data_IF_185394531534
#
_entry.id   IF_185394531534
#
_cell.length_a   1.000
_cell.length_b   1.000
_cell.length_c   1.000
_cell.angle_alpha   90.00
_cell.angle_beta   90.00
_cell.angle_gamma   90.00
#
_symmetry.space_group_name_H-M   'P 1'
#
loop_
_entity.id
_entity.type
_entity.pdbx_description
1 polymer ?
#
# COMPACT_ATOMS: atom_id res chain seq x y z
N UNK A 1 3.50 -11.27 44.19
CA UNK A 1 4.23 -10.24 44.42
C UNK A 1 6.06 -10.28 44.69
N UNK A 2 6.39 -11.45 46.10
CA UNK A 2 7.26 -11.85 46.70
C UNK A 2 8.04 -12.97 46.20
N UNK A 3 8.53 -13.60 44.76
CA UNK A 3 9.23 -14.47 44.41
C UNK A 3 10.31 -14.10 43.79
N UNK A 4 9.94 -12.98 42.84
CA UNK A 4 10.71 -12.46 41.49
C UNK A 4 12.00 -11.96 42.07
N UNK A 5 11.73 -11.17 43.39
CA UNK A 5 13.24 -10.22 44.63
C UNK A 5 14.27 -11.46 44.41
N UNK A 6 13.85 -12.63 44.88
CA UNK A 6 15.13 -13.38 45.41
C UNK A 6 15.96 -13.98 43.85
N UNK A 7 15.87 -13.91 42.92
CA UNK A 7 16.38 -14.13 42.00
C UNK A 7 17.99 -13.46 41.37
N UNK A 8 17.40 -11.75 41.78
CA UNK A 8 18.27 -10.68 41.46
C UNK A 8 19.36 -10.56 41.89
N UNK A 9 19.68 -10.67 43.28
CA UNK A 9 20.56 -10.49 44.50
C UNK A 9 21.84 -11.77 44.10
N UNK A 10 21.47 -12.77 43.05
CA UNK A 10 22.66 -13.68 43.14
C UNK A 10 23.87 -13.87 41.73
N UNK A 11 23.46 -12.68 40.88
CA UNK A 11 23.81 -12.74 39.66
C UNK A 11 25.22 -11.60 39.19
N UNK A 12 25.98 -10.96 40.31
CA UNK A 12 26.57 -9.78 40.14
C UNK A 12 27.87 -10.71 40.50
N UNK A 13 28.63 -11.23 40.34
CA UNK A 13 29.82 -11.76 40.58
C UNK A 13 30.60 -13.31 39.77
N UNK A 14 29.78 -12.85 38.49
CA UNK A 14 31.16 -13.58 37.08
C UNK A 14 31.17 -12.46 36.01
N UNK A 15 32.29 -12.59 36.54
CA UNK A 15 33.50 -11.86 35.48
C UNK A 15 33.57 -12.96 34.11
N UNK A 16 33.06 -12.82 33.08
CA UNK A 16 33.17 -13.50 31.78
C UNK A 16 34.76 -13.56 30.89
N UNK A 17 34.78 -14.43 30.63
CA UNK A 17 36.49 -14.35 30.06
C UNK A 17 36.11 -13.84 28.64
N UNK A 18 36.93 -12.95 28.25
CA UNK A 18 36.83 -12.08 26.93
C UNK A 18 36.51 -12.49 25.39
N UNK A 19 35.52 -11.91 25.47
CA UNK A 19 34.92 -11.88 23.74
C UNK A 19 36.35 -11.85 22.57
N UNK A 20 36.99 -12.96 22.60
CA UNK A 20 37.70 -13.79 20.91
C UNK A 20 36.64 -14.04 20.01
N UNK A 21 36.62 -13.05 18.93
CA UNK A 21 35.65 -13.38 17.69
C UNK A 21 34.04 -12.76 17.95
N UNK A 22 34.09 -11.32 16.93
CA UNK A 22 32.23 -11.24 17.50
C UNK A 22 31.61 -12.25 16.78
N UNK A 23 30.65 -12.73 17.10
CA UNK A 23 30.12 -13.95 16.33
C UNK A 23 29.09 -13.35 15.47
N UNK A 24 29.22 -14.09 14.13
CA UNK A 24 28.42 -13.63 13.03
C UNK A 24 26.87 -13.02 13.37
N UNK A 25 26.89 -11.80 12.62
CA UNK A 25 25.27 -11.56 12.83
C UNK A 25 24.22 -12.06 13.48
N UNK A 26 23.37 -11.50 14.72
CA UNK A 26 23.07 -12.29 15.07
C UNK A 26 21.32 -11.90 15.49
N UNK A 27 20.46 -12.81 14.97
CA UNK A 27 18.99 -12.61 14.84
C UNK A 27 18.24 -13.13 16.55
N UNK A 28 17.36 -12.43 16.65
CA UNK A 28 16.75 -12.85 18.13
C UNK A 28 14.95 -13.42 17.52
N UNK A 29 14.43 -14.15 17.63
CA UNK A 29 12.87 -14.11 16.96
C UNK A 29 12.24 -14.28 18.47
N UNK A 30 11.07 -13.26 18.38
CA UNK A 30 9.80 -13.37 19.48
C UNK A 30 8.75 -13.28 19.21
N UNK A 31 7.48 -13.83 19.99
CA UNK A 31 6.04 -13.77 19.59
C UNK A 31 5.70 -12.63 20.45
N UNK A 32 5.15 -11.44 19.95
CA UNK A 32 4.52 -10.90 20.74
C UNK A 32 2.92 -10.82 21.00
N UNK A 33 2.32 -11.09 22.02
CA UNK A 33 1.02 -11.85 21.76
C UNK A 33 -0.22 -11.07 23.32
N UNK A 34 -0.61 -10.98 21.59
CA UNK A 34 -1.97 -9.74 22.61
C UNK A 34 -3.40 -10.85 22.50
N UNK A 35 -4.57 -10.59 23.35
CA UNK A 35 -5.55 -11.36 23.30
C UNK A 35 -6.13 -11.67 22.00
N UNK A 36 -6.22 -10.43 21.13
CA UNK A 36 -6.96 -10.69 19.51
C UNK A 36 -5.62 -10.79 18.42
N UNK A 37 -4.27 -10.88 18.63
CA UNK A 37 -3.48 -10.73 17.84
C UNK A 37 -2.03 -11.22 18.11
N UNK A 38 -1.43 -11.89 17.51
CA UNK A 38 0.56 -12.31 17.55
C UNK A 38 1.20 -12.16 16.74
N UNK A 39 1.96 -11.00 16.87
CA UNK A 39 2.93 -10.80 16.45
C UNK A 39 4.78 -11.57 16.41
N UNK A 40 4.81 -11.91 14.93
CA UNK A 40 6.02 -12.25 15.38
C UNK A 40 7.10 -11.85 14.69
N UNK A 41 8.47 -11.15 15.93
CA UNK A 41 8.82 -10.20 15.87
C UNK A 41 10.63 -11.12 15.82
N UNK A 42 11.18 -10.15 14.47
CA UNK A 42 12.65 -10.23 15.02
C UNK A 42 13.38 -9.11 15.17
N UNK A 43 14.02 -9.30 16.18
CA UNK A 43 15.32 -7.99 17.05
C UNK A 43 16.65 -8.42 15.80
N UNK A 44 17.49 -7.56 15.45
CA UNK A 44 18.63 -7.09 15.15
C UNK A 44 19.50 -6.36 16.00
N UNK A 45 20.35 -6.90 16.45
CA UNK A 45 20.94 -6.01 17.24
C UNK A 45 22.09 -5.16 16.74
N UNK A 46 22.43 -5.55 15.96
CA UNK A 46 23.48 -4.92 15.41
C UNK A 46 23.29 -3.94 14.43
N UNK A 47 22.16 -4.21 13.58
CA UNK A 47 21.12 -2.95 13.13
C UNK A 47 20.47 -2.03 13.84
N UNK A 48 20.63 -2.18 14.83
CA UNK A 48 19.72 -1.42 15.93
C UNK A 48 18.17 -1.52 15.58
N UNK A 49 17.62 -2.65 14.92
CA UNK A 49 16.08 -2.62 14.05
C UNK A 49 15.73 -3.79 14.47
N UNK A 50 14.12 -3.63 13.79
CA UNK A 50 12.91 -4.74 14.58
C UNK A 50 12.24 -4.94 13.53
N UNK A 51 11.81 -6.42 13.10
CA UNK A 51 11.38 -7.41 12.18
C UNK A 51 10.16 -7.20 12.41
N UNK A 52 8.93 -6.87 11.91
CA UNK A 52 7.38 -7.37 12.21
C UNK A 52 7.31 -8.51 11.15
N UNK A 53 7.55 -9.86 11.72
CA UNK A 53 6.83 -10.93 10.29
C UNK A 53 4.98 -11.10 10.34
N UNK A 54 4.57 -10.96 9.23
CA UNK A 54 3.63 -11.38 8.99
C UNK A 54 2.39 -10.83 8.29
N UNK A 55 1.72 -9.80 8.85
CA UNK A 55 0.81 -8.85 7.55
C UNK A 55 2.41 -7.30 7.53
N UNK A 56 3.00 -7.38 7.56
CA UNK A 56 4.02 -5.95 7.42
C UNK A 56 5.58 -6.55 7.81
N UNK A 57 5.97 -7.26 7.13
CA UNK A 57 7.56 -7.52 7.76
C UNK A 57 8.21 -6.21 7.10
N UNK A 58 8.70 -5.25 8.17
CA UNK A 58 8.88 -3.73 8.25
C UNK A 58 10.39 -4.00 9.40
N UNK A 59 11.74 -3.62 8.52
CA UNK A 59 12.46 -3.07 8.92
C UNK A 59 11.84 -1.57 9.59
N UNK A 60 11.95 -2.14 11.36
CA UNK A 60 11.75 -0.78 12.16
C UNK A 60 12.96 -0.70 12.65
N UNK A 61 13.52 0.74 12.12
CA UNK A 61 14.37 1.50 12.80
C UNK A 61 14.06 1.74 14.21
N UNK A 62 14.97 1.43 15.22
CA UNK A 62 14.78 1.57 16.62
C UNK A 62 15.54 3.20 16.86
N UNK A 63 14.47 3.78 17.99
CA UNK A 63 15.21 5.12 17.78
C UNK A 63 16.31 5.33 19.04
N UNK A 64 15.52 4.43 19.71
CA UNK A 64 16.67 4.26 21.11
C UNK A 64 17.28 2.87 21.53
N UNK A 65 18.05 2.50 20.86
CA UNK A 65 18.71 1.22 21.43
C UNK A 65 19.43 0.84 22.33
N UNK A 66 19.99 0.76 23.46
CA UNK A 66 20.98 0.23 24.30
C UNK A 66 21.33 -0.65 25.13
N UNK A 67 22.66 -1.43 25.03
CA UNK A 67 22.53 -2.58 25.35
C UNK A 67 23.91 -2.01 26.61
N UNK A 68 23.46 -2.84 27.63
CA UNK A 68 24.55 -2.35 28.57
C UNK A 68 24.62 -3.33 29.87
N UNK A 69 26.15 -4.43 29.64
CA UNK A 69 26.04 -5.86 29.92
C UNK A 69 25.20 -6.62 29.29
N UNK A 70 24.78 -7.17 30.52
CA UNK A 70 22.87 -8.38 29.87
C UNK A 70 21.69 -6.85 29.82
N UNK A 71 21.68 -6.49 30.25
CA UNK A 71 20.50 -5.44 29.75
C UNK A 71 20.20 -4.88 28.35
N UNK A 72 19.04 -5.18 27.93
CA UNK A 72 18.96 -4.69 26.31
C UNK A 72 17.71 -3.63 26.82
N UNK A 73 17.39 -2.37 26.07
CA UNK A 73 16.13 -2.00 26.02
C UNK A 73 16.08 -1.02 24.62
N UNK A 74 15.07 -1.01 24.11
CA UNK A 74 14.62 -0.48 22.68
C UNK A 74 13.22 0.42 22.69
N UNK A 75 13.21 0.98 22.06
CA UNK A 75 11.76 2.13 21.98
C UNK A 75 11.89 2.55 20.12
N UNK A 76 10.26 2.87 19.88
CA UNK A 76 10.64 3.58 18.81
C UNK A 76 8.70 4.72 19.14
N UNK A 77 9.10 5.77 19.32
CA UNK A 77 8.04 6.78 19.78
C UNK A 77 7.04 6.58 18.59
N UNK A 78 6.57 6.25 17.34
CA UNK A 78 5.47 6.15 16.84
C UNK A 78 4.89 4.68 16.76
N UNK A 79 5.85 3.84 17.27
CA UNK A 79 5.24 2.54 16.90
C UNK A 79 5.09 1.79 17.86
N UNK A 80 5.67 1.73 19.14
CA UNK A 80 5.84 1.55 21.12
C UNK A 80 6.23 2.11 21.95
N UNK A 81 6.11 1.48 23.09
CA UNK A 81 6.36 2.69 24.38
C UNK A 81 8.00 2.36 24.87
N UNK A 82 8.22 1.35 24.35
CA UNK A 82 9.16 0.47 24.54
C UNK A 82 9.47 -0.89 25.14
N UNK A 83 10.74 -1.43 25.17
CA UNK A 83 11.04 -2.93 25.37
C UNK A 83 12.32 -3.01 26.95
N UNK A 84 12.13 -3.73 27.54
CA UNK A 84 13.18 -3.82 28.51
C UNK A 84 13.32 -5.41 28.80
N UNK A 85 14.60 -5.75 28.42
CA UNK A 85 15.03 -7.07 29.05
C UNK A 85 15.93 -7.57 28.76
N UNK A 86 16.23 -8.74 29.55
CA UNK A 86 17.93 -9.31 29.93
C UNK A 86 18.08 -10.71 29.43
N UNK A 87 19.67 -10.28 28.61
CA UNK A 87 20.36 -11.34 27.97
C UNK A 87 20.30 -12.37 28.84
N UNK A 88 20.14 -13.98 28.39
CA UNK A 88 20.41 -14.61 29.33
C UNK A 88 21.77 -16.03 28.58
N UNK A 89 22.85 -15.88 28.71
CA UNK A 89 23.60 -16.30 27.91
C UNK A 89 24.09 -17.77 28.24
N UNK A 90 22.96 -18.90 29.25
CA UNK A 90 22.22 -19.91 29.23
C UNK A 90 22.11 -20.16 28.21
N UNK A 91 20.64 -19.60 27.51
CA UNK A 91 19.91 -19.82 26.70
C UNK A 91 20.03 -19.23 25.56
N UNK A 92 21.06 -18.16 25.68
CA UNK A 92 21.58 -17.14 24.47
C UNK A 92 19.82 -16.88 23.87
N UNK A 93 19.47 -16.20 24.87
CA UNK A 93 17.82 -15.57 24.98
C UNK A 93 17.68 -14.33 25.59
N UNK A 94 16.58 -13.29 25.25
CA UNK A 94 16.36 -12.08 25.81
C UNK A 94 15.27 -12.34 26.42
N UNK A 95 14.91 -12.34 27.69
CA UNK A 95 13.88 -12.13 28.41
C UNK A 95 13.48 -11.14 29.18
N UNK A 96 12.09 -10.49 29.02
CA UNK A 96 11.69 -8.85 28.82
C UNK A 96 10.30 -8.54 28.93
N UNK A 97 9.80 -7.62 29.09
CA UNK A 97 8.52 -6.69 29.09
C UNK A 97 8.15 -5.09 27.62
N UNK A 98 7.50 -6.11 27.03
CA UNK A 98 7.11 -4.88 26.43
C UNK A 98 5.97 -3.85 26.38
N UNK A 99 6.35 -2.56 26.37
CA UNK A 99 5.36 -1.63 27.11
C UNK A 99 4.61 -1.36 25.66
N UNK A 100 3.19 -1.36 26.05
CA UNK A 100 2.31 -0.81 24.55
C UNK A 100 2.18 0.85 24.93
N UNK A 101 1.64 1.75 24.16
CA UNK A 101 0.97 2.96 24.58
C UNK A 101 0.28 3.49 25.04
N UNK A 102 -0.12 2.17 25.80
CA UNK A 102 -1.54 2.37 26.80
C UNK A 102 -1.38 1.89 27.91
N UNK A 103 0.42 1.84 28.30
CA UNK A 103 1.25 1.36 29.32
C UNK A 103 1.22 -0.10 30.29
N UNK A 104 0.70 -0.95 29.13
CA UNK A 104 0.34 -1.97 29.45
C UNK A 104 2.08 -2.53 29.05
N UNK A 105 1.91 -3.64 30.16
CA UNK A 105 3.59 -4.85 30.14
C UNK A 105 2.97 -5.92 29.52
N UNK A 106 3.79 -6.65 28.54
CA UNK A 106 3.83 -7.90 28.27
C UNK A 106 4.97 -8.28 27.94
N UNK A 107 5.14 -9.85 28.92
CA UNK A 107 6.10 -10.77 28.83
C UNK A 107 6.73 -10.83 27.24
N UNK A 108 7.66 -10.92 26.87
CA UNK A 108 8.10 -11.02 25.29
C UNK A 108 9.38 -11.65 25.88
N UNK A 109 9.94 -12.83 24.70
CA UNK A 109 11.20 -13.77 25.06
C UNK A 109 11.28 -13.21 23.47
N UNK A 110 12.82 -13.39 23.41
CA UNK A 110 13.41 -13.54 22.17
C UNK A 110 14.62 -14.71 22.18
N UNK A 111 14.39 -15.48 21.41
CA UNK A 111 15.78 -16.62 20.98
C UNK A 111 16.58 -16.68 19.97
N UNK A 112 17.79 -17.14 19.84
CA UNK A 112 18.60 -16.99 18.83
C UNK A 112 17.91 -17.99 17.50
N UNK A 113 18.06 -17.00 16.50
CA UNK A 113 17.71 -18.10 15.28
C UNK A 113 18.27 -17.36 14.20
N UNK A 114 18.82 -18.42 13.40
CA UNK A 114 18.69 -18.60 11.56
C UNK A 114 17.32 -17.70 10.81
N UNK A 115 17.87 -16.59 10.17
CA UNK A 115 17.04 -15.85 9.75
C UNK A 115 16.77 -16.66 8.69
N UNK A 116 17.48 -17.50 8.14
CA UNK A 116 17.04 -18.45 6.70
C UNK A 116 15.97 -19.38 7.31
N UNK A 117 15.56 -19.92 8.17
CA UNK A 117 15.08 -20.98 8.54
C UNK A 117 13.59 -20.32 9.30
N UNK A 118 13.75 -19.16 9.01
CA UNK A 118 12.28 -18.44 9.75
C UNK A 118 11.64 -18.01 8.37
N UNK A 119 10.71 -18.76 7.98
CA UNK A 119 9.50 -17.85 7.05
C UNK A 119 9.38 -16.81 6.97
N UNK A 120 9.14 -15.93 6.25
CA UNK A 120 8.50 -14.69 6.17
C UNK A 120 9.97 -13.70 6.50
N UNK A 121 10.24 -13.79 7.02
CA UNK A 121 12.22 -12.91 7.24
C UNK A 121 12.84 -12.53 5.99
N UNK A 122 12.67 -13.95 5.18
CA UNK A 122 13.42 -13.31 3.82
C UNK A 122 12.23 -13.44 2.57
N UNK A 123 12.30 -12.94 1.83
CA UNK A 123 11.64 -12.73 0.71
C UNK A 123 11.57 -14.33 0.16
N UNK A 124 12.50 -15.25 -0.04
CA UNK A 124 11.89 -16.81 -0.03
C UNK A 124 12.80 -17.13 0.31
N UNK A 125 12.40 -18.68 1.29
CA UNK A 125 13.38 -19.48 2.50
C UNK A 125 14.00 -20.41 1.52
N UNK A 126 13.08 -21.16 0.28
CA UNK A 126 13.10 -21.96 -0.05
C UNK A 126 13.26 -21.55 -1.72
N UNK A 127 14.90 -22.41 -2.55
CA UNK A 127 14.87 -22.05 -3.98
C UNK A 127 13.69 -22.28 -4.66
N UNK A 128 13.96 -21.08 -5.39
CA UNK A 128 12.86 -21.16 -6.86
C UNK A 128 13.27 -22.72 -7.96
N UNK A 129 12.35 -23.57 -8.17
CA UNK A 129 12.44 -24.93 -8.71
C UNK A 129 12.58 -24.44 -9.80
N UNK A 130 12.40 -23.25 -10.77
CA UNK A 130 11.52 -22.88 -11.69
C UNK A 130 10.61 -21.90 -12.22
N UNK A 131 10.34 -21.50 -13.11
CA UNK A 131 9.94 -20.09 -13.62
C UNK A 131 8.56 -21.25 -14.20
N UNK A 132 7.38 -21.49 -13.68
CA UNK A 132 6.29 -22.05 -14.04
C UNK A 132 4.90 -20.64 -14.44
N UNK A 133 4.23 -21.84 -15.86
CA UNK A 133 2.97 -20.65 -16.20
C UNK A 133 2.09 -20.67 -15.06
N UNK A 134 2.08 -19.36 -14.23
CA UNK A 134 0.65 -19.47 -13.44
C UNK A 134 -0.75 -20.15 -13.69
N UNK A 135 -1.53 -20.98 -12.36
CA UNK A 135 -2.69 -21.66 -12.57
C UNK A 135 -3.60 -20.73 -13.05
N UNK A 136 -4.32 -21.35 -14.09
CA UNK A 136 -5.51 -20.88 -14.20
C UNK A 136 -6.97 -21.12 -13.35
N UNK A 137 -6.80 -19.79 -12.73
CA UNK A 137 -7.81 -20.08 -11.67
C UNK A 137 -8.72 -18.20 -11.84
N UNK A 138 -10.23 -18.46 -12.00
CA UNK A 138 -11.20 -17.28 -11.79
C UNK A 138 -11.15 -16.05 -13.03
N UNK A 139 -11.23 -17.10 -14.22
CA UNK A 139 -11.33 -16.81 -15.37
C UNK A 139 -9.97 -15.97 -15.96
N UNK A 140 -9.04 -16.23 -15.11
CA UNK A 140 -7.96 -14.90 -15.87
C UNK A 140 -6.92 -16.11 -16.51
N UNK A 141 -6.82 -16.05 -18.02
CA UNK A 141 -6.28 -16.74 -18.88
C UNK A 141 -4.52 -16.43 -18.49
N UNK A 142 -3.71 -17.98 -18.69
CA UNK A 142 -2.44 -17.86 -18.31
C UNK A 142 -1.79 -18.65 -19.54
N UNK A 143 -0.62 -18.15 -19.71
CA UNK A 143 0.04 -18.35 -21.03
C UNK A 143 1.86 -18.41 -20.46
N UNK A 144 2.47 -19.14 -21.52
CA UNK A 144 4.43 -19.04 -21.20
C UNK A 144 4.75 -17.70 -21.61
N UNK A 145 5.74 -17.15 -21.27
CA UNK A 145 6.14 -16.01 -21.81
C UNK A 145 6.09 -16.09 -23.23
N UNK A 146 6.88 -16.81 -23.88
CA UNK A 146 6.99 -17.18 -25.40
C UNK A 146 5.98 -16.93 -26.14
N UNK A 147 4.56 -17.33 -25.85
CA UNK A 147 3.43 -17.10 -26.42
C UNK A 147 2.68 -15.74 -26.35
N UNK A 148 3.59 -14.98 -25.60
CA UNK A 148 3.07 -13.25 -25.44
C UNK A 148 4.18 -12.43 -25.37
N UNK A 149 5.05 -12.80 -26.07
CA UNK A 149 6.32 -12.19 -26.41
C UNK A 149 6.66 -11.35 -25.13
N UNK A 150 7.23 -12.06 -23.97
CA UNK A 150 7.94 -11.37 -22.97
C UNK A 150 9.56 -12.33 -23.50
N UNK A 151 10.54 -11.61 -23.29
CA UNK A 151 11.96 -12.41 -22.52
C UNK A 151 12.02 -12.79 -21.62
N UNK A 152 12.02 -14.16 -21.40
CA UNK A 152 11.86 -14.85 -19.96
C UNK A 152 13.52 -14.80 -19.13
N UNK A 153 14.59 -14.19 -20.07
CA UNK A 153 15.60 -14.37 -19.18
C UNK A 153 16.05 -12.69 -18.25
N UNK A 154 14.87 -11.93 -18.67
CA UNK A 154 14.40 -10.70 -18.20
C UNK A 154 13.54 -10.56 -16.71
N UNK A 155 13.01 -11.49 -17.09
CA UNK A 155 12.00 -12.04 -16.27
C UNK A 155 12.64 -12.44 -15.10
N UNK A 156 13.55 -13.51 -15.42
CA UNK A 156 14.16 -14.78 -14.16
C UNK A 156 14.97 -13.71 -13.83
N UNK A 157 15.81 -13.24 -14.20
CA UNK A 157 16.56 -11.67 -13.57
C UNK A 157 16.20 -11.31 -12.27
N UNK A 158 14.58 -10.54 -13.38
CA UNK A 158 13.80 -10.04 -11.79
C UNK A 158 13.71 -10.59 -10.91
N UNK A 159 12.84 -11.72 -11.15
CA UNK A 159 12.79 -12.72 -9.91
C UNK A 159 13.40 -13.44 -9.12
N UNK A 160 14.82 -13.36 -9.49
CA UNK A 160 15.93 -13.75 -8.86
C UNK A 160 16.33 -12.82 -7.86
N UNK A 161 16.57 -11.83 -8.09
CA UNK A 161 16.43 -10.42 -7.65
C UNK A 161 15.23 -9.96 -6.36
N UNK A 162 14.08 -10.59 -6.83
CA UNK A 162 12.96 -10.42 -5.31
C UNK A 162 13.42 -11.41 -4.28
N UNK A 163 13.89 -12.87 -4.84
CA UNK A 163 13.68 -13.40 -4.07
C UNK A 163 15.46 -13.55 -3.21
N UNK A 164 16.52 -12.48 -3.64
CA UNK A 164 17.57 -12.11 -3.07
C UNK A 164 17.06 -10.92 -1.82
N UNK A 165 16.26 -10.21 -2.13
CA UNK A 165 15.89 -9.09 -1.39
C UNK A 165 16.47 -7.63 -1.74
N UNK A 166 16.57 -7.74 -2.75
CA UNK A 166 17.54 -6.51 -3.34
C UNK A 166 16.05 -5.47 -3.79
N UNK A 167 15.15 -6.10 -3.63
CA UNK A 167 13.75 -5.03 -3.73
C UNK A 167 12.69 -5.36 -2.40
N UNK A 168 13.60 -5.04 -1.27
CA UNK A 168 12.68 -4.85 -0.01
C UNK A 168 11.18 -4.40 -0.30
N UNK A 169 10.90 -5.04 0.69
CA UNK A 169 9.02 -4.71 0.60
C UNK A 169 8.42 -4.90 -0.29
N UNK A 170 8.25 -5.75 -1.68
CA UNK A 170 7.11 -6.41 -2.77
C UNK A 170 6.89 -7.47 -1.98
N UNK A 171 5.81 -7.76 -1.79
CA UNK A 171 5.13 -9.02 -1.33
C UNK A 171 4.27 -9.33 -2.59
N UNK A 172 4.09 -9.39 -3.72
CA UNK A 172 4.12 -9.90 -5.01
C UNK A 172 3.90 -9.20 -5.69
N UNK A 173 4.41 -10.02 -6.61
CA UNK A 173 4.32 -9.34 -8.32
C UNK A 173 3.61 -10.20 -9.21
N UNK A 174 1.99 -9.51 -9.80
CA UNK A 174 1.75 -9.89 -11.02
C UNK A 174 1.72 -9.64 -12.53
N UNK A 175 2.23 -10.10 -13.39
CA UNK A 175 2.25 -9.61 -15.11
C UNK A 175 1.68 -10.01 -15.30
N UNK A 176 0.38 -9.06 -16.19
CA UNK A 176 -0.17 -9.66 -17.38
C UNK A 176 -0.27 -9.25 -18.47
N UNK A 177 0.19 -9.74 -19.77
CA UNK A 177 0.64 -9.53 -21.16
C UNK A 177 -0.10 -10.14 -22.18
N UNK A 178 -0.75 -9.63 -22.99
CA UNK A 178 -2.22 -9.84 -24.20
C UNK A 178 -2.72 -10.47 -23.54
N UNK A 179 -3.30 -10.06 -22.52
CA UNK A 179 -5.28 -10.38 -21.72
C UNK A 179 -4.45 -11.86 -21.19
N UNK A 180 -3.07 -12.32 -20.78
CA UNK A 180 -2.75 -13.63 -19.82
C UNK A 180 -1.83 -13.21 -19.02
N UNK A 181 -2.17 -13.84 -18.11
CA UNK A 181 -1.37 -13.97 -16.58
C UNK A 181 -0.09 -14.91 -16.90
N UNK A 182 0.90 -14.19 -16.93
CA UNK A 182 2.11 -14.76 -17.00
C UNK A 182 3.56 -14.98 -15.88
N UNK A 183 3.26 -13.78 -14.80
CA UNK A 183 3.95 -14.09 -13.47
C UNK A 183 3.16 -13.75 -12.66
N UNK A 184 3.08 -14.75 -11.67
CA UNK A 184 2.51 -14.67 -10.30
C UNK A 184 3.27 -15.23 -8.82
N UNK A 185 3.44 -14.11 -8.06
CA UNK A 185 4.51 -14.29 -7.21
C UNK A 185 4.65 -13.76 -6.22
N UNK A 186 4.66 -14.07 -5.44
CA UNK A 186 4.52 -13.88 -4.01
C UNK A 186 5.78 -14.19 -2.81
N UNK A 187 6.12 -13.29 -1.72
CA UNK A 187 7.18 -13.19 -1.24
C UNK A 187 7.09 -12.93 0.24
N UNK A 188 7.58 -13.92 1.24
CA UNK A 188 8.03 -13.14 2.65
C UNK A 188 6.52 -13.98 3.24
N UNK A 189 6.11 -15.16 3.36
CA UNK A 189 4.59 -15.77 3.26
C UNK A 189 3.95 -15.31 2.90
N UNK A 190 3.60 -14.54 2.07
CA UNK A 190 2.52 -14.11 1.12
C UNK A 190 2.05 -15.15 -0.06
N UNK A 191 0.88 -15.43 -0.21
CA UNK A 191 0.15 -16.13 -0.97
C UNK A 191 -1.16 -15.63 -1.74
N UNK A 192 -1.81 -16.32 -2.98
CA UNK A 192 -2.74 -15.96 -3.37
C UNK A 192 -4.14 -15.61 -2.68
N UNK A 193 -4.30 -15.97 -1.52
CA UNK A 193 -5.28 -15.92 -0.92
C UNK A 193 -5.06 -14.64 0.19
N UNK A 194 -3.68 -13.96 -0.11
CA UNK A 194 -3.64 -12.63 0.99
C UNK A 194 -4.31 -11.39 0.44
N UNK A 195 -5.08 -10.70 1.22
CA UNK A 195 -5.95 -9.69 0.66
C UNK A 195 -4.53 -7.93 1.32
N UNK A 196 -4.70 -7.35 0.54
CA UNK A 196 -4.03 -6.02 0.97
C UNK A 196 -4.99 -4.91 1.01
N UNK A 197 -4.81 -4.34 2.06
CA UNK A 197 -4.95 -2.62 1.92
C UNK A 197 -4.38 -1.78 0.66
N UNK A 198 -5.36 -2.02 -0.31
CA UNK A 198 -5.01 -0.99 -1.30
C UNK A 198 -4.61 0.30 -0.91
N UNK A 199 -5.00 1.15 -0.39
CA UNK A 199 -4.51 2.64 -0.01
C UNK A 199 -5.18 3.33 -1.13
N UNK A 200 -4.64 4.25 -1.34
CA UNK A 200 -5.24 4.95 -2.39
C UNK A 200 -5.25 4.86 -3.51
N UNK A 201 -5.47 3.12 -4.10
CA UNK A 201 -5.33 2.70 -5.47
C UNK A 201 -6.89 2.37 -5.06
N UNK A 202 -7.88 2.67 -4.00
CA UNK A 202 -9.24 3.27 -4.14
C UNK A 202 -9.49 4.37 -4.49
N UNK A 203 -8.76 5.28 -4.97
CA UNK A 203 -9.27 6.40 -5.60
C UNK A 203 -9.57 5.98 -7.15
N UNK A 204 -8.94 5.37 -7.93
CA UNK A 204 -9.09 4.59 -8.93
C UNK A 204 -10.31 3.89 -9.22
N UNK A 205 -10.78 3.12 -7.81
CA UNK A 205 -11.81 2.35 -8.25
C UNK A 205 -13.10 3.70 -7.86
N UNK A 206 -13.19 4.70 -7.05
CA UNK A 206 -13.98 5.61 -7.36
C UNK A 206 -13.92 6.73 -8.38
N UNK A 207 -13.11 6.61 -9.14
CA UNK A 207 -12.95 7.09 -11.01
C UNK A 207 -13.69 6.41 -11.89
N UNK A 208 -13.29 4.84 -11.93
CA UNK A 208 -14.45 3.70 -12.05
C UNK A 208 -16.21 4.14 -12.16
N UNK A 209 -16.52 4.36 -11.19
CA UNK A 209 -18.08 4.63 -10.20
C UNK A 209 -18.48 5.80 -10.57
N UNK A 210 -17.28 6.88 -10.49
CA UNK A 210 -18.08 8.43 -11.28
C UNK A 210 -17.96 7.96 -12.50
N UNK A 211 -17.22 7.56 -13.38
CA UNK A 211 -17.70 7.46 -15.09
C UNK A 211 -19.02 7.09 -15.12
N UNK A 212 -19.32 5.66 -14.35
CA UNK A 212 -20.72 4.54 -14.24
C UNK A 212 -21.41 5.76 -13.80
N UNK A 213 -21.56 6.26 -13.07
CA UNK A 213 -22.67 7.65 -12.69
C UNK A 213 -23.27 8.52 -13.41
N UNK A 214 -21.60 9.22 -14.10
CA UNK A 214 -21.95 10.25 -15.53
C UNK A 214 -22.58 9.68 -16.78
N UNK A 215 -22.34 7.96 -16.98
CA UNK A 215 -22.49 7.11 -18.34
C UNK A 215 -24.55 7.07 -17.82
N UNK A 216 -24.87 7.21 -17.03
CA UNK A 216 -26.47 6.96 -16.12
C UNK A 216 -26.83 8.41 -16.10
N UNK A 217 -26.20 9.10 -15.91
CA UNK A 217 -26.98 10.97 -15.95
C UNK A 217 -26.72 10.88 -14.62
N UNK A 218 -26.52 9.79 -13.83
CA UNK A 218 -27.07 10.26 -11.84
C UNK A 218 -25.90 11.67 -11.59
N UNK A 219 -24.64 11.70 -12.44
CA UNK A 219 -24.93 12.97 -12.08
C UNK A 219 -24.01 13.66 -13.41
N UNK A 220 -23.74 14.64 -13.42
CA UNK A 220 -23.25 15.57 -14.76
C UNK A 220 -22.11 15.09 -15.35
N UNK A 221 -20.94 15.93 -16.11
CA UNK A 221 -19.68 15.77 -16.59
C UNK A 221 -18.59 16.48 -15.46
N UNK A 222 -17.13 16.36 -15.30
CA UNK A 222 -15.94 17.04 -15.09
C UNK A 222 -16.70 18.18 -14.57
N UNK A 223 -17.11 19.29 -15.45
CA UNK A 223 -17.53 20.39 -15.04
C UNK A 223 -18.60 20.50 -14.14
N UNK A 224 -19.57 19.62 -13.73
CA UNK A 224 -20.67 19.60 -13.11
C UNK A 224 -19.84 19.74 -11.43
N UNK A 225 -20.31 21.52 -10.88
CA UNK A 225 -20.45 21.35 -9.09
C UNK A 225 -20.21 20.85 -8.46
N UNK A 226 -19.72 20.60 -7.12
CA UNK A 226 -20.01 19.52 -6.24
C UNK A 226 -20.71 20.14 -5.51
N UNK A 227 -21.39 21.18 -5.24
CA UNK A 227 -21.93 22.02 -4.88
C UNK A 227 -23.55 21.25 -4.11
N UNK A 228 -24.31 21.09 -5.18
CA UNK A 228 -25.49 20.23 -5.11
C UNK A 228 -25.24 18.94 -4.38
N UNK A 229 -24.54 18.58 -4.57
CA UNK A 229 -24.38 17.27 -4.02
C UNK A 229 -23.90 16.65 -2.34
N UNK A 230 -23.30 17.80 -2.30
CA UNK A 230 -23.23 18.05 -0.83
C UNK A 230 -23.82 18.16 0.14
N UNK A 231 -24.26 17.04 1.58
CA UNK A 231 -24.87 17.28 2.62
C UNK A 231 -24.89 19.04 2.90
N UNK A 232 -26.44 19.08 3.17
CA UNK A 232 -26.70 20.34 3.51
C UNK A 232 -26.03 21.15 5.01
N UNK A 233 -25.30 20.74 5.74
CA UNK A 233 -24.47 21.31 6.84
C UNK A 233 -23.14 21.82 5.65
N UNK A 234 -22.67 21.49 4.89
CA UNK A 234 -21.45 22.31 3.80
C UNK A 234 -21.75 23.09 3.12
N UNK A 235 -22.96 23.26 2.66
CA UNK A 235 -23.39 23.63 1.48
C UNK A 235 -23.20 25.40 1.74
N UNK A 236 -23.52 25.75 2.54
CA UNK A 236 -23.09 27.46 3.18
C UNK A 236 -21.57 27.38 3.22
N UNK A 237 -20.66 26.60 3.82
CA UNK A 237 -19.29 26.66 3.73
C UNK A 237 -18.69 26.89 2.35
N UNK A 238 -19.12 25.98 1.60
CA UNK A 238 -18.46 25.96 0.14
C UNK A 238 -19.18 27.19 -0.26
N UNK A 239 -20.47 27.77 -0.40
CA UNK A 239 -20.84 28.45 -1.48
C UNK A 239 -20.20 29.66 -1.10
N UNK A 240 -19.62 30.36 -0.25
CA UNK A 240 -18.84 31.52 -0.40
C UNK A 240 -17.30 31.51 -1.29
N UNK A 241 -17.25 30.28 -1.85
CA UNK A 241 -16.25 30.61 -2.46
C UNK A 241 -16.37 31.31 -4.20
N UNK A 242 -15.60 31.78 -4.34
CA UNK A 242 -15.67 33.11 -5.55
C UNK A 242 -15.73 32.39 -7.19
N UNK A 243 -14.87 30.59 -7.15
CA UNK A 243 -15.27 30.03 -8.30
C UNK A 243 -15.64 28.44 -7.38
N UNK A 244 -16.86 27.89 -8.25
CA UNK A 244 -17.29 26.84 -7.86
C UNK A 244 -16.00 25.37 -8.00
N UNK A 245 -16.20 24.75 -6.90
CA UNK A 245 -14.96 23.41 -7.12
C UNK A 245 -16.51 22.44 -7.89
N UNK A 246 -15.61 21.79 -8.90
CA UNK A 246 -16.44 20.43 -9.82
C UNK A 246 -15.78 19.62 -9.47
N UNK A 247 -16.21 18.73 -10.01
CA UNK A 247 -16.03 16.90 -10.22
C UNK A 247 -14.63 16.60 -10.62
N UNK A 248 -14.19 17.52 -11.72
CA UNK A 248 -12.69 17.48 -12.41
C UNK A 248 -11.71 18.16 -11.32
N UNK A 249 -12.08 18.76 -10.92
CA UNK A 249 -11.26 19.78 -10.03
C UNK A 249 -10.94 18.64 -8.45
N UNK A 250 -11.78 17.96 -8.06
CA UNK A 250 -11.73 16.80 -6.68
C UNK A 250 -11.42 15.57 -7.41
N UNK A 251 -10.85 15.24 -8.91
CA UNK A 251 -10.57 14.04 -9.28
C UNK A 251 -9.13 14.31 -9.93
N UNK A 252 -8.64 15.90 -10.03
CA UNK A 252 -7.52 16.39 -11.18
C UNK A 252 -6.49 16.88 -9.59
N UNK A 253 -6.93 16.31 -8.33
CA UNK A 253 -6.50 17.19 -7.38
C UNK A 253 -6.07 18.26 -7.71
N UNK A 254 -6.88 19.38 -8.11
CA UNK A 254 -6.96 20.86 -8.29
C UNK A 254 -7.80 21.53 -7.71
N UNK A 255 -8.65 21.66 -6.50
CA UNK A 255 -9.27 22.58 -6.24
C UNK A 255 -9.10 23.30 -5.17
N UNK A 256 -7.78 23.56 -5.05
CA UNK A 256 -7.39 24.67 -4.76
C UNK A 256 -7.47 24.92 -3.26
N UNK A 257 -8.30 23.80 -2.79
CA UNK A 257 -8.04 23.33 -0.90
C UNK A 257 -6.41 23.34 -0.74
N UNK A 258 -6.40 24.59 0.96
CA UNK A 258 -4.86 24.35 1.48
C UNK A 258 -4.70 23.30 2.22
N UNK A 259 -4.15 22.20 1.30
CA UNK A 259 -3.48 20.64 1.91
C UNK A 259 -2.07 20.58 1.78
N UNK A 260 -1.71 19.43 2.45
CA UNK A 260 -0.51 19.50 2.50
C UNK A 260 -0.12 18.00 3.53
N UNK A 261 -0.12 16.59 2.43
CA UNK A 261 -0.30 15.18 2.77
C UNK A 261 1.38 14.56 2.54
N UNK A 262 2.20 15.24 1.59
CA UNK A 262 2.93 14.78 0.97
C UNK A 262 4.14 15.45 1.80
N UNK A 263 4.58 16.48 2.38
CA UNK A 263 5.92 17.16 2.22
C UNK A 263 6.30 16.63 4.00
N UNK A 264 5.17 16.50 4.75
CA UNK A 264 5.42 15.88 6.36
C UNK A 264 5.16 14.63 6.28
N UNK A 265 5.64 13.88 7.61
CA UNK A 265 5.62 12.29 7.68
C UNK A 265 4.14 12.16 8.00
N UNK A 266 3.54 11.25 8.06
CA UNK A 266 2.21 10.75 8.24
C UNK A 266 2.15 10.25 9.87
N UNK A 267 1.67 11.24 10.61
CA UNK A 267 1.52 11.18 11.87
C UNK A 267 2.51 12.46 12.68
N UNK A 268 2.68 13.48 11.36
CA UNK A 268 3.30 14.06 11.86
C UNK A 268 2.19 15.39 12.43
N UNK A 269 1.73 16.44 13.07
CA UNK A 269 0.76 17.57 13.45
C UNK A 269 0.68 18.31 12.03
N UNK A 270 1.77 18.75 11.60
CA UNK A 270 1.66 19.83 9.79
C UNK A 270 1.02 18.58 8.81
N UNK A 271 1.20 17.59 8.87
CA UNK A 271 0.53 16.93 7.90
C UNK A 271 -1.09 16.87 7.68
N UNK A 272 -1.38 17.35 6.92
CA UNK A 272 -3.14 17.81 6.60
C UNK A 272 -3.69 16.40 7.18
N UNK A 273 -3.44 15.38 6.60
CA UNK A 273 -4.04 14.34 7.01
C UNK A 273 -4.34 14.38 8.40
N UNK A 274 -3.69 14.67 9.42
CA UNK A 274 -4.51 15.04 10.82
C UNK A 274 -5.26 15.54 11.44
N UNK A 275 -6.02 16.19 10.43
CA UNK A 275 -7.71 16.91 9.97
C UNK A 275 -8.61 16.24 9.65
N UNK A 276 -8.02 15.30 9.20
CA UNK A 276 -8.83 13.98 8.42
C UNK A 276 -9.37 13.01 10.10
N UNK A 277 -9.24 13.22 11.44
CA UNK A 277 -9.03 12.55 12.30
C UNK A 277 -10.22 13.69 13.59
N UNK A 278 -9.98 15.02 12.89
CA UNK A 278 -10.74 16.38 12.70
C UNK A 278 -12.70 15.36 13.32
N UNK A 279 -13.25 16.25 14.06
CA UNK A 279 -14.84 15.78 14.61
C UNK A 279 -15.31 16.09 13.04
N UNK A 280 -15.30 17.10 12.33
CA UNK A 280 -15.86 17.82 10.57
C UNK A 280 -14.20 18.06 9.73
N UNK A 281 -13.99 17.52 9.01
CA UNK A 281 -12.87 17.55 8.40
C UNK A 281 -12.88 18.51 7.29
N UNK A 282 -13.87 18.00 6.60
CA UNK A 282 -15.17 18.94 5.88
C UNK A 282 -14.98 20.85 5.75
N UNK A 283 -15.51 21.00 6.81
CA UNK A 283 -15.74 22.20 7.42
C UNK A 283 -14.39 22.86 7.59
N UNK A 284 -13.49 22.10 8.27
CA UNK A 284 -12.29 23.04 8.27
C UNK A 284 -11.55 23.00 6.58
N UNK A 285 -11.46 21.83 6.11
CA UNK A 285 -10.77 21.89 4.67
C UNK A 285 -11.28 23.77 4.12
N UNK A 286 -12.75 23.75 4.45
CA UNK A 286 -13.24 24.57 2.96
C UNK A 286 -13.35 26.05 3.61
N UNK A 287 -12.64 25.78 5.14
CA UNK A 287 -12.11 27.53 5.63
C UNK A 287 -10.99 28.05 5.16
N UNK A 288 -9.80 26.79 4.62
CA UNK A 288 -8.60 26.89 4.63
C UNK A 288 -8.28 27.08 2.91
N UNK A 289 -8.91 27.83 1.67
CA UNK A 289 -8.81 28.11 0.34
C UNK A 289 -7.66 28.92 -0.37
N UNK A 290 -7.31 27.97 -1.49
CA UNK A 290 -7.31 29.31 -2.18
C UNK A 290 -8.07 28.96 -3.24
N UNK A 291 -7.74 29.96 -4.73
CA UNK A 291 -9.13 29.25 -6.16
C UNK A 291 -9.05 28.66 -6.13
N UNK A 292 -9.85 27.20 -7.00
CA UNK A 292 -9.55 26.39 -7.67
C UNK A 292 -8.85 26.84 -8.73
N UNK A 293 -8.32 25.56 -9.55
CA UNK A 293 -7.21 25.69 -10.28
C UNK A 293 -5.89 25.96 -10.41
N UNK A 294 -5.71 26.35 -8.95
CA UNK A 294 -4.37 26.20 -8.44
C UNK A 294 -3.25 25.18 -8.98
N UNK A 295 -2.50 24.99 -8.83
CA UNK A 295 -1.31 23.96 -9.05
C UNK A 295 -1.64 22.83 -8.66
N UNK A 296 -1.32 21.82 -8.77
CA UNK A 296 -1.87 20.18 -8.34
C UNK A 296 -1.30 19.98 -6.78
N UNK A 297 -2.36 19.70 -5.95
CA UNK A 297 -1.75 19.41 -4.37
C UNK A 297 -2.48 18.14 -4.14
N UNK A 298 -1.95 16.97 -3.82
CA UNK A 298 -2.46 15.75 -3.65
C UNK A 298 -3.49 15.91 -2.15
N UNK A 299 -4.64 15.36 -2.19
CA UNK A 299 -5.69 15.38 -1.22
C UNK A 299 -6.68 14.54 -0.88
N UNK A 300 -6.27 13.52 0.03
CA UNK A 300 -6.78 12.24 0.48
C UNK A 300 -8.15 12.58 0.62
N UNK A 301 -8.75 14.13 1.34
CA UNK A 301 -9.90 14.55 1.19
C UNK A 301 -11.02 14.34 0.11
N UNK A 302 -10.26 14.94 -0.99
CA UNK A 302 -10.94 14.99 -2.40
C UNK A 302 -11.79 13.39 -2.77
N UNK A 303 -10.96 12.38 -2.44
CA UNK A 303 -11.53 11.21 -2.25
C UNK A 303 -13.12 10.97 -1.75
N UNK A 304 -13.05 11.40 -0.12
CA UNK A 304 -13.71 11.14 0.71
C UNK A 304 -15.14 12.29 0.08
N UNK A 305 -15.07 13.39 -0.49
CA UNK A 305 -15.65 14.49 -0.85
C UNK A 305 -16.47 13.47 -2.54
N UNK A 306 -15.75 12.88 -3.36
CA UNK A 306 -16.30 12.27 -4.09
C UNK A 306 -16.74 10.96 -3.93
N UNK A 307 -16.70 10.30 -2.83
CA UNK A 307 -17.54 9.28 -2.01
C UNK A 307 -18.98 9.99 -1.40
N UNK A 308 -18.84 11.29 -0.97
CA UNK A 308 -20.40 11.82 -0.52
C UNK A 308 -21.02 12.37 -1.83
N UNK A 309 -20.49 13.12 -3.11
CA UNK A 309 -20.82 12.97 -4.47
C UNK A 309 -21.69 11.97 -4.68
N UNK A 310 -21.63 10.57 -4.70
CA UNK A 310 -21.52 9.97 -5.65
C UNK A 310 -22.78 8.97 -4.78
N UNK A 311 -22.76 9.30 -3.50
CA UNK A 311 -23.64 8.54 -2.34
C UNK A 311 -24.93 9.64 -2.25
N UNK A 312 -24.52 10.71 -2.28
CA UNK A 312 -25.62 11.88 -2.64
C UNK A 312 -26.76 12.00 -4.13
N UNK A 313 -26.00 11.42 -5.25
CA UNK A 313 -26.08 11.64 -6.81
C UNK A 313 -26.90 10.20 -6.81
N UNK A 314 -26.63 9.05 -6.22
CA UNK A 314 -27.16 7.75 -6.60
C UNK A 314 -28.14 7.27 -5.48
N UNK A 315 -28.38 8.21 -4.21
CA UNK A 315 -29.20 7.18 -2.98
C UNK A 315 -28.48 6.15 -3.04
N UNK A 316 -27.65 5.31 -3.35
CA UNK A 316 -26.91 4.21 -2.68
C UNK A 316 -25.89 4.34 -1.64
N UNK A 317 -25.61 3.36 -0.57
CA UNK A 317 -24.57 3.31 0.37
C UNK A 317 -23.18 3.37 -0.67
N UNK A 318 -22.16 4.17 -0.22
CA UNK A 318 -20.89 3.68 -1.35
C UNK A 318 -20.46 2.15 -1.16
N UNK A 319 -20.63 1.42 -0.13
CA UNK A 319 -20.11 -0.16 -0.13
C UNK A 319 -21.87 -0.37 -1.27
N UNK A 320 -22.85 -0.70 -1.05
CA UNK A 320 -23.73 -0.86 -2.40
C UNK A 320 -23.17 -0.41 -3.58
N UNK A 321 -22.90 0.71 -3.81
CA UNK A 321 -22.29 1.27 -5.08
C UNK A 321 -21.11 0.59 -5.59
N UNK A 322 -20.20 0.30 -4.67
CA UNK A 322 -18.93 -0.12 -5.54
C UNK A 322 -19.04 -1.42 -5.21
N UNK A 323 -19.72 -2.13 -4.30
CA UNK A 323 -19.56 -4.02 -4.48
C UNK A 323 -20.03 -4.13 -5.52
N UNK A 324 -21.61 -3.68 -5.86
CA UNK A 324 -22.92 -3.78 -6.87
C UNK A 324 -22.10 -3.74 -8.31
N UNK A 325 -22.07 -2.61 -8.25
CA UNK A 325 -21.73 -1.35 -9.67
C UNK A 325 -19.97 -2.01 -10.12
N UNK A 326 -19.02 -2.32 -9.29
CA UNK A 326 -17.87 -3.00 -9.41
C UNK A 326 -17.45 -4.30 -9.16
N UNK A 327 -17.23 -4.50 -7.73
CA UNK A 327 -16.55 -5.69 -7.53
C UNK A 327 -17.53 -6.67 -7.72
N UNK A 328 -18.70 -6.90 -8.02
CA UNK A 328 -19.76 -8.51 -8.43
C UNK A 328 -19.36 -8.54 -9.72
N UNK A 329 -19.29 -7.25 -11.03
CA UNK A 329 -19.26 -7.77 -12.21
C UNK A 329 -17.79 -8.01 -12.46
N UNK A 330 -16.58 -7.62 -11.74
CA UNK A 330 -15.34 -8.71 -11.68
C UNK A 330 -15.40 -9.63 -11.30
N UNK A 331 -16.50 -10.22 -10.64
CA UNK A 331 -16.09 -11.35 -10.22
C UNK A 331 -15.55 -11.44 -8.69
N UNK A 332 -14.94 -10.47 -7.85
CA UNK A 332 -14.37 -9.92 -6.67
C UNK A 332 -15.28 -10.29 -5.77
N UNK A 333 -15.02 -11.60 -4.89
CA UNK A 333 -16.04 -12.11 -3.95
C UNK A 333 -15.17 -11.71 -2.27
N UNK A 334 -13.91 -11.63 -2.28
CA UNK A 334 -13.05 -11.42 -1.19
C UNK A 334 -12.72 -10.13 -0.93
N UNK A 335 -13.10 -9.33 0.04
CA UNK A 335 -12.87 -7.78 -0.26
C UNK A 335 -13.09 -7.71 1.56
N UNK A 336 -12.26 -6.61 2.08
CA UNK A 336 -12.63 -6.05 3.10
C UNK A 336 -13.03 -4.48 2.82
N UNK A 337 -13.86 -3.84 3.08
CA UNK A 337 -13.91 -2.05 3.17
C UNK A 337 -13.34 -1.54 4.19
N UNK A 338 -12.89 -2.05 4.80
CA UNK A 338 -11.60 -1.45 5.84
C UNK A 338 -12.55 -0.80 6.93
N UNK A 339 -11.98 0.53 7.61
CA UNK A 339 -12.74 0.99 8.60
C UNK A 339 -13.35 2.05 7.91
N UNK A 340 -15.05 2.09 7.72
CA UNK A 340 -16.05 3.38 7.50
C UNK A 340 -15.44 4.77 8.28
N UNK A 341 -15.18 5.36 8.47
CA UNK A 341 -15.79 6.89 9.04
C UNK A 341 -17.27 6.65 9.21
N UNK A 342 -17.22 7.60 10.44
CA UNK A 342 -18.72 7.82 10.82
C UNK A 342 -19.84 8.96 9.74
N UNK A 343 -19.27 8.82 8.63
CA UNK A 343 -20.20 9.07 7.40
C UNK A 343 -20.62 8.22 6.53
N UNK A 344 -19.77 6.81 6.59
CA UNK A 344 -20.29 5.94 5.95
C UNK A 344 -19.20 5.70 4.60
N UNK A 345 -18.10 6.63 4.95
CA UNK A 345 -17.38 6.63 3.57
C UNK A 345 -16.40 5.55 3.25
N UNK A 346 -15.81 5.32 2.49
CA UNK A 346 -15.08 4.11 2.60
C UNK A 346 -13.98 4.93 2.32
N UNK A 347 -13.11 4.58 3.49
CA UNK A 347 -11.24 5.01 3.31
C UNK A 347 -10.76 4.31 2.42
N UNK A 348 -10.48 3.09 2.29
CA UNK A 348 -9.52 2.20 2.21
C UNK A 348 -9.90 0.44 1.70
N UNK A 349 -9.57 0.00 0.71
CA UNK A 349 -10.35 -1.43 0.79
C UNK A 349 -8.95 -2.35 0.80
N UNK A 350 -9.61 -3.55 1.61
CA UNK A 350 -8.55 -4.64 0.55
C UNK A 350 -8.73 -5.59 -0.12
N UNK A 351 -8.18 -5.36 -1.17
CA UNK A 351 -8.10 -6.65 -2.06
C UNK A 351 -6.54 -7.46 -1.96
N UNK A 352 -7.23 -8.51 -2.81
CA UNK A 352 -6.02 -9.74 -3.38
C UNK A 352 -5.62 -8.94 -4.81
N UNK A 353 -4.29 -9.78 -4.75
CA UNK A 353 -3.41 -9.23 -6.19
C UNK A 353 -4.42 -9.80 -7.33
N UNK A 354 -4.74 -10.51 -7.27
CA UNK A 354 -5.54 -10.84 -8.68
C UNK A 354 -6.73 -10.33 -8.73
N UNK A 355 -7.71 -9.81 -7.65
CA UNK A 355 -8.34 -9.10 -8.02
C UNK A 355 -8.25 -7.54 -8.53
N UNK A 356 -7.22 -6.94 -7.74
CA UNK A 356 -6.51 -5.71 -8.24
C UNK A 356 -6.12 -5.52 -10.01
N UNK A 357 -5.82 -7.17 -10.06
CA UNK A 357 -5.32 -7.40 -11.50
C UNK A 357 -6.51 -7.52 -12.93
N UNK A 358 -7.60 -7.95 -12.15
CA UNK A 358 -9.07 -7.69 -12.75
C UNK A 358 -9.24 -6.31 -12.61
N UNK A 359 -9.02 -5.62 -11.84
CA UNK A 359 -9.49 -4.09 -12.47
C UNK A 359 -8.47 -3.18 -13.35
N UNK A 360 -6.87 -3.53 -13.18
CA UNK A 360 -6.02 -3.22 -14.28
C UNK A 360 -6.25 -3.56 -15.64
N UNK A 361 -6.81 -5.09 -15.84
CA UNK A 361 -7.18 -5.97 -16.89
C UNK A 361 -8.20 -4.94 -17.78
N UNK A 362 -9.53 -4.89 -16.70
CA UNK A 362 -10.58 -4.11 -17.24
C UNK A 362 -10.23 -2.74 -17.86
N UNK A 363 -9.93 -1.99 -17.35
CA UNK A 363 -8.99 -0.52 -18.29
C UNK A 363 -8.28 -0.97 -19.24
N UNK A 364 -7.06 -2.06 -19.12
CA UNK A 364 -6.13 -2.39 -20.41
C UNK A 364 -7.36 -2.48 -21.44
N UNK A 365 -8.79 -3.40 -21.17
CA UNK A 365 -9.67 -3.52 -22.43
C UNK A 365 -11.00 -2.21 -22.14
N UNK A 366 -10.32 -1.09 -22.04
CA UNK A 366 -10.98 -0.04 -22.11
C UNK A 366 -12.47 -0.20 -21.33
N UNK A 367 -12.55 -0.83 -20.36
CA UNK A 367 -13.18 -0.94 -19.44
C UNK A 367 -14.23 -1.96 -19.67
N UNK A 368 -13.68 -2.97 -20.13
CA UNK A 368 -14.62 -4.43 -20.85
C UNK A 368 -13.72 -5.16 -19.90
N UNK A 369 -14.44 -6.40 -19.21
CA UNK A 369 -14.16 -7.84 -18.55
C UNK A 369 -15.43 -8.62 -18.65
N UNK A 370 -14.51 -9.69 -19.00
CA UNK A 370 -14.95 -11.23 -19.37
C UNK A 370 -16.25 -11.16 -20.11
N UNK A 371 -16.43 -9.86 -21.39
CA UNK A 371 -17.20 -9.77 -22.18
C UNK A 371 -18.47 -8.63 -21.88
N UNK A 372 -18.13 -8.04 -20.72
CA UNK A 372 -19.06 -7.34 -20.25
C UNK A 372 -18.26 -5.90 -20.11
N UNK A 373 -19.23 -5.00 -20.62
CA UNK A 373 -18.52 -3.61 -20.62
C UNK A 373 -19.18 -2.86 -18.76
N UNK A 374 -18.18 -2.71 -17.91
CA UNK A 374 -18.15 -2.13 -16.64
C UNK A 374 -18.27 -0.94 -16.65
N UNK A 375 -16.91 -0.61 -16.99
CA UNK A 375 -17.08 0.84 -17.03
C UNK A 375 -16.82 1.44 -18.70
N UNK A 376 -17.38 2.64 -18.94
CA UNK A 376 -18.01 3.44 -20.18
C UNK A 376 -16.41 3.42 -20.88
N UNK A 377 -16.49 2.70 -22.17
CA UNK A 377 -14.49 3.08 -22.60
C UNK A 377 -14.15 4.47 -22.60
N UNK A 378 -14.98 5.63 -23.22
CA UNK A 378 -14.81 7.02 -23.46
C UNK A 378 -14.06 7.02 -21.52
N UNK A 379 -14.86 6.75 -20.21
CA UNK A 379 -14.96 7.26 -19.40
C UNK A 379 -13.03 6.91 -18.71
N UNK A 380 -12.68 5.21 -19.58
CA UNK A 380 -11.50 4.92 -19.21
C UNK A 380 -10.38 6.03 -20.09
N UNK A 381 -10.58 6.57 -21.15
CA UNK A 381 -9.63 7.38 -22.11
C UNK A 381 -9.56 8.46 -21.27
N UNK A 382 -10.55 9.37 -20.82
CA UNK A 382 -10.95 10.12 -20.72
C UNK A 382 -10.09 10.23 -19.05
N UNK A 383 -10.56 9.41 -18.08
CA UNK A 383 -9.86 8.95 -17.08
C UNK A 383 -8.28 9.18 -16.77
N UNK A 384 -8.17 8.39 -17.09
CA UNK A 384 -6.42 7.87 -17.66
C UNK A 384 -5.88 8.93 -18.49
N UNK A 385 -5.93 10.11 -19.21
CA UNK A 385 -5.64 10.95 -19.89
C UNK A 385 -4.72 11.97 -18.70
N UNK A 386 -3.56 12.58 -18.89
CA UNK A 386 -2.86 13.44 -17.86
C UNK A 386 -4.50 14.47 -18.48
N UNK A 387 -4.65 15.17 -17.04
CA UNK A 387 -5.07 16.41 -16.66
C UNK A 387 -4.23 17.40 -16.08
N UNK A 388 -3.40 17.75 -15.31
CA UNK A 388 -2.37 18.26 -15.15
C UNK A 388 -0.94 17.72 -14.83
N UNK A 389 0.28 18.16 -14.75
CA UNK A 389 1.42 17.93 -14.75
C UNK A 389 1.71 18.17 -13.19
N UNK A 390 2.85 16.84 -12.75
CA UNK A 390 3.02 17.03 -11.16
C UNK A 390 4.17 16.94 -11.14
N UNK A 391 5.48 17.07 -11.78
CA UNK A 391 6.63 16.99 -11.92
C UNK A 391 8.02 16.40 -13.35
N UNK A 392 8.84 16.71 -13.41
CA UNK A 392 9.20 15.86 -15.07
C UNK A 392 8.36 14.61 -14.66
N UNK A 393 8.17 14.15 -15.99
CA UNK A 393 7.19 12.83 -16.49
C UNK A 393 6.72 12.01 -15.53
N UNK A 394 5.90 12.92 -15.23
CA UNK A 394 4.64 12.55 -14.09
C UNK A 394 3.53 13.66 -14.52
N UNK A 395 2.28 13.20 -14.69
CA UNK A 395 1.22 13.73 -14.44
C UNK A 395 0.17 13.42 -13.67
N UNK A 396 -1.16 14.10 -13.39
CA UNK A 396 -2.37 13.20 -12.93
C UNK A 396 -3.68 13.72 -14.21
N UNK A 397 -4.42 12.19 -13.69
CA UNK A 397 -5.74 12.18 -14.85
C UNK A 397 -6.89 12.15 -13.65
N UNK A 398 -7.96 11.80 -13.45
CA UNK A 398 -9.09 11.58 -12.56
C UNK A 398 -8.85 10.30 -11.56
N UNK A 399 -8.26 10.38 -10.78
CA UNK A 399 -7.76 9.54 -9.96
C UNK A 399 -6.59 8.47 -10.51
N UNK A 400 -6.27 9.29 -11.56
CA UNK A 400 -4.97 8.13 -12.13
C UNK A 400 -3.85 8.81 -12.21
N UNK A 401 -2.25 8.24 -11.68
CA UNK A 401 -1.22 8.63 -12.53
C UNK A 401 -1.27 8.85 -13.50
N UNK A 402 0.13 9.16 -14.24
CA UNK A 402 0.17 9.23 -15.58
C UNK A 402 1.52 8.99 -15.83
N UNK A 403 2.67 8.56 -17.00
CA UNK A 403 3.99 8.59 -16.78
C UNK A 403 4.35 8.01 -18.19
N UNK A 404 5.57 8.16 -18.76
CA UNK A 404 5.62 7.92 -19.94
C UNK A 404 7.28 6.72 -19.55
N UNK A 405 7.17 5.25 -20.44
CA UNK A 405 8.52 4.89 -20.31
C UNK A 405 9.15 4.43 -21.42
N UNK A 406 10.78 4.41 -21.44
CA UNK A 406 11.27 4.20 -22.95
C UNK A 406 11.05 2.79 -23.26
N UNK A 407 10.87 2.54 -24.62
CA UNK A 407 10.28 0.92 -24.94
C UNK A 407 11.07 1.23 -26.68
N UNK A 408 12.25 0.02 -26.84
CA UNK A 408 12.72 0.21 -28.15
C UNK A 408 12.90 1.75 -29.30
N UNK A 409 13.37 2.43 -28.35
CA UNK A 409 13.84 4.03 -28.66
C UNK A 409 12.57 5.02 -28.81
N UNK A 410 11.51 4.53 -28.24
CA UNK A 410 10.01 5.02 -28.22
C UNK A 410 9.45 5.20 -27.06
N UNK A 411 8.97 6.41 -26.70
CA UNK A 411 7.80 6.44 -25.49
C UNK A 411 6.88 5.44 -25.04
N UNK A 412 6.20 5.13 -24.64
CA UNK A 412 5.16 4.08 -24.09
C UNK A 412 4.29 5.10 -23.22
N UNK A 413 2.94 5.21 -23.32
CA UNK A 413 2.16 6.02 -22.10
C UNK A 413 2.00 4.98 -21.05
N UNK A 414 1.73 5.15 -19.91
CA UNK A 414 1.83 4.28 -18.63
C UNK A 414 0.78 5.07 -17.88
N UNK A 415 -0.76 4.68 -17.22
CA UNK A 415 -1.37 5.16 -16.46
C UNK A 415 -1.01 4.17 -15.28
N UNK A 416 -0.98 4.65 -13.66
CA UNK A 416 -1.07 3.90 -13.00
C UNK A 416 -2.02 4.39 -11.39
N UNK A 417 -2.26 3.64 -10.83
CA UNK A 417 -3.03 3.54 -9.53
C UNK A 417 -1.76 3.46 -8.28
N UNK A 418 -1.91 4.13 -7.80
CA UNK A 418 -0.74 4.19 -6.54
C UNK A 418 -1.44 4.30 -5.25
N UNK A 419 -0.95 3.47 -4.38
CA UNK A 419 -0.82 3.40 -2.81
C UNK A 419 -0.33 3.74 -2.03
N UNK A 420 -0.16 3.92 -0.75
CA UNK A 420 0.82 4.17 -0.05
C UNK A 420 1.45 3.00 0.49
N UNK A 421 2.80 2.62 0.75
CA UNK A 421 3.49 1.21 1.51
C UNK A 421 3.54 0.37 0.09
N UNK A 422 3.35 0.80 -1.64
CA UNK A 422 4.12 -0.04 -2.54
C UNK A 422 2.64 -0.70 -3.26
N UNK A 423 1.74 -0.35 -3.07
CA UNK A 423 0.47 -0.64 -3.87
C UNK A 423 0.22 -0.04 -4.95
N UNK A 424 0.30 -0.94 -6.22
CA UNK A 424 0.57 -0.30 -7.58
C UNK A 424 -0.55 -1.39 -8.10
N UNK A 425 -1.06 -0.81 -9.52
CA UNK A 425 -1.55 -0.85 -10.94
C UNK A 425 -1.25 -0.36 -11.76
N UNK A 426 -0.34 -0.57 -12.62
CA UNK A 426 0.25 -0.62 -13.74
C UNK A 426 -0.32 -0.94 -14.99
N UNK A 427 -0.68 0.03 -16.09
CA UNK A 427 -1.49 -0.05 -17.33
C UNK A 427 -0.63 0.55 -18.24
N UNK A 428 0.19 -0.56 -19.31
CA UNK A 428 0.80 0.22 -20.91
C UNK A 428 0.25 -0.36 -22.02
N UNK A 429 -0.82 0.21 -22.62
CA UNK A 429 -1.99 -0.47 -23.33
C UNK A 429 -0.92 -0.17 -24.56
N UNK A 430 0.05 0.16 -25.07
CA UNK A 430 0.89 -0.04 -26.16
C UNK A 430 1.61 -1.13 -25.99
N UNK A 431 2.02 -1.76 -24.94
CA UNK A 431 2.38 -2.93 -24.65
C UNK A 431 1.22 -3.83 -24.29
N UNK A 432 0.18 -3.48 -24.44
CA UNK A 432 -0.74 -4.67 -23.76
C UNK A 432 -0.57 -5.36 -22.16
N UNK A 433 0.24 -4.46 -20.89
CA UNK A 433 0.61 -4.96 -19.83
C UNK A 433 -0.30 -4.03 -19.25
N UNK A 434 -0.21 -4.89 -18.32
CA UNK A 434 -0.77 -4.84 -16.63
C UNK A 434 0.18 -5.62 -15.63
N UNK A 435 0.69 -4.84 -14.83
CA UNK A 435 1.14 -5.18 -13.52
C UNK A 435 0.83 -4.43 -12.26
N UNK A 436 0.88 -5.36 -11.46
CA UNK A 436 0.47 -5.26 -9.90
C UNK A 436 1.59 -5.79 -8.55
N UNK A 437 1.72 -4.63 -8.28
CA UNK A 437 2.94 -5.04 -7.04
C UNK A 437 2.18 -4.73 -5.57
N UNK A 438 2.21 -5.46 -4.79
CA UNK A 438 1.99 -5.40 -2.91
C UNK A 438 3.01 -4.70 -2.13
N UNK A 439 2.73 -4.23 -1.54
CA UNK A 439 4.56 -4.23 -0.86
C UNK A 439 3.75 -3.31 0.51
N UNK A 440 5.10 -3.34 1.73
CA UNK A 440 5.04 -2.34 2.75
C UNK A 440 5.85 -1.34 2.54
N UNK A 441 6.58 -0.95 1.74
CA UNK A 441 7.53 0.36 1.37
C UNK A 441 6.70 1.62 1.94
N UNK A 442 7.03 1.57 3.78
CA UNK A 442 6.46 3.12 3.99
C UNK A 442 7.47 4.15 4.11
N UNK A 443 8.42 4.27 3.65
CA UNK A 443 9.73 4.68 3.37
C UNK A 443 9.37 6.45 2.65
N UNK A 444 10.45 6.95 2.80
CA UNK A 444 10.10 8.25 2.08
C UNK A 444 10.45 8.67 0.42
N UNK A 445 10.71 7.34 -0.27
CA UNK A 445 11.08 6.97 -1.08
C UNK A 445 10.64 5.49 -1.83
N UNK A 446 8.70 5.61 -1.70
CA UNK A 446 8.28 4.45 -1.70
C UNK A 446 8.21 4.47 -3.76
N UNK A 447 8.16 5.10 -4.37
CA UNK A 447 8.39 4.85 -6.03
C UNK A 447 9.29 4.27 -6.29
N UNK A 448 10.66 3.86 -5.62
CA UNK A 448 11.92 3.61 -6.04
C UNK A 448 11.83 2.29 -6.67
N UNK A 449 11.52 0.99 -6.38
CA UNK A 449 11.55 -0.56 -6.69
C UNK A 449 10.37 -0.03 -7.48
N UNK A 450 9.05 0.25 -7.31
CA UNK A 450 8.19 -0.10 -8.52
C UNK A 450 8.43 0.61 -9.90
N UNK A 451 9.39 1.93 -9.98
CA UNK A 451 9.40 2.47 -11.25
C UNK A 451 10.85 2.01 -11.42
N UNK A 452 11.73 1.42 -10.84
CA UNK A 452 12.71 0.59 -11.30
C UNK A 452 12.41 -0.66 -11.89
N UNK A 453 11.67 -1.52 -10.96
CA UNK A 453 11.49 -2.81 -11.76
C UNK A 453 10.41 -2.82 -13.40
N UNK A 454 9.53 -1.72 -13.31
CA UNK A 454 8.86 -1.44 -14.23
C UNK A 454 9.91 -0.98 -15.57
N UNK A 455 11.17 0.03 -15.51
CA UNK A 455 11.97 0.46 -16.34
C UNK A 455 12.69 -0.36 -16.78
N UNK A 456 13.76 -0.88 -15.84
CA UNK A 456 14.71 -1.68 -15.86
C UNK A 456 14.23 -3.65 -16.52
N UNK A 457 13.37 -3.88 -16.17
CA UNK A 457 12.92 -5.17 -16.24
C UNK A 457 11.60 -5.12 -16.97
N UNK A 458 10.06 -5.12 -16.88
CA UNK A 458 9.02 -5.13 -17.07
C UNK A 458 8.84 -4.71 -18.51
N UNK A 459 9.45 -3.15 -18.83
CA UNK A 459 8.89 -2.85 -20.25
C UNK A 459 9.68 -3.00 -21.26
N UNK A 460 11.11 -3.19 -20.79
CA UNK A 460 12.30 -3.97 -21.28
C UNK A 460 12.03 -5.27 -22.13
N UNK A 461 11.36 -6.55 -20.84
CA UNK A 461 11.27 -7.70 -21.42
C UNK A 461 9.97 -7.64 -22.63
N UNK A 462 9.13 -6.26 -22.71
CA UNK A 462 7.66 -6.85 -23.93
C UNK A 462 8.88 -6.70 -25.27
N UNK A 463 8.20 -7.92 -25.65
CA UNK A 463 8.93 -7.91 -27.53
C UNK A 463 7.64 -6.84 -28.41
#
# INVERSE_FOLDING_TARGET
>A
MNRLVGLFAMLSLMEFPGFGQEPAHQFYFGVLTYPEHRYRLILDIEDSALYVIGLRPNRIPLDKFRRDKNQISFSRADFFSGYEGIFNPASNGIAGYWTDDDKKKIMLEFRVVDPDTISGFKPRVVPRSGYGVPAVEEGIPTRPFSEVGIDPGRIETLLDRLDEGDFEYVHSLLVSRRGALVVEDYFYDFNGSAAFGIQSVTKSLVSALTGMAIARGEVGGGNDPILKWLDKKYKRDISNIAAPITLHHLMSMTTGLEWDEVTYDYGDERNSLSLADARDPFRLLFQKRKLPGNPFAYNSINHSLMNMVLRNATGLTNEMEITSRLLEPLGIKNFDLGNRDNRGLIGDISLRPRDMLKFGMMYLNRGEFAGKQIVPAEWVEISTSTKVPVKENLGYGYFWWTTTYEWKGKEVGCYFAWGHGGQYIFVVPDLELVVVMNGTNWSTDPERYSRQIMQDYLVPACE
#
